data_IF_245603864307
#
_entry.id   IF_245603864307
#
_cell.length_a   1.000
_cell.length_b   1.000
_cell.length_c   1.000
_cell.angle_alpha   90.00
_cell.angle_beta   90.00
_cell.angle_gamma   90.00
#
_symmetry.space_group_name_H-M   'P 1'
#
loop_
_entity.id
_entity.type
_entity.pdbx_description
1 polymer ?
2 polymer ?
3 non-polymer ?
4 water ?
#
# COMPACT_ATOMS: atom_id res chain seq x y z
N UNK A 2 -15.76 -12.35 4.19
CA UNK A 2 -15.51 -13.15 2.95
C UNK A 2 -14.38 -12.56 2.12
N UNK A 3 -14.74 -11.62 1.24
CA UNK A 3 -13.77 -10.94 0.39
C UNK A 3 -12.98 -9.95 1.25
N UNK A 4 -12.86 -10.27 2.53
CA UNK A 4 -12.16 -9.43 3.47
C UNK A 4 -10.67 -9.76 3.48
N UNK A 5 -10.34 -11.01 3.81
CA UNK A 5 -8.95 -11.48 3.88
C UNK A 5 -8.10 -10.97 2.72
N UNK A 6 -8.75 -10.70 1.60
CA UNK A 6 -8.05 -10.18 0.45
C UNK A 6 -7.55 -8.81 0.86
N UNK A 7 -8.50 -7.96 1.26
CA UNK A 7 -8.21 -6.60 1.71
C UNK A 7 -7.13 -6.62 2.80
N UNK A 8 -7.18 -7.65 3.64
CA UNK A 8 -6.22 -7.80 4.72
C UNK A 8 -4.87 -8.09 4.10
N UNK A 9 -4.86 -9.02 3.15
CA UNK A 9 -3.62 -9.41 2.48
C UNK A 9 -2.98 -8.21 1.77
N UNK A 10 -3.82 -7.45 1.06
CA UNK A 10 -3.39 -6.28 0.30
C UNK A 10 -2.71 -5.22 1.16
N UNK A 11 -2.98 -5.24 2.46
CA UNK A 11 -2.37 -4.28 3.38
C UNK A 11 -1.25 -4.94 4.16
N UNK A 12 -0.21 -4.17 4.44
CA UNK A 12 0.96 -4.65 5.17
C UNK A 12 0.60 -4.91 6.62
N UNK A 13 1.57 -5.36 7.40
CA UNK A 13 1.35 -5.66 8.81
C UNK A 13 1.28 -4.38 9.63
N UNK A 14 2.19 -3.47 9.33
CA UNK A 14 2.28 -2.20 10.03
C UNK A 14 1.12 -1.26 9.69
N UNK A 15 0.49 -1.49 8.53
CA UNK A 15 -0.64 -0.67 8.09
C UNK A 15 -1.85 -1.08 8.90
N UNK A 16 -2.20 -2.36 8.83
CA UNK A 16 -3.32 -2.86 9.61
C UNK A 16 -3.12 -2.54 11.09
N UNK A 17 -1.86 -2.41 11.50
CA UNK A 17 -1.56 -2.12 12.89
C UNK A 17 -1.86 -0.66 13.20
N UNK A 18 -1.64 0.20 12.22
CA UNK A 18 -1.89 1.62 12.40
C UNK A 18 -3.36 1.94 12.22
N UNK A 19 -3.99 1.29 11.24
CA UNK A 19 -5.40 1.52 10.94
C UNK A 19 -6.18 1.26 12.20
N UNK A 20 -5.91 0.12 12.82
CA UNK A 20 -6.58 -0.25 14.05
C UNK A 20 -6.50 0.93 15.01
N UNK A 21 -5.27 1.31 15.34
CA UNK A 21 -4.99 2.42 16.25
C UNK A 21 -6.00 3.57 16.16
N UNK A 22 -6.19 4.09 14.95
CA UNK A 22 -7.13 5.19 14.68
C UNK A 22 -8.56 4.72 14.94
N UNK A 23 -8.88 3.55 14.39
CA UNK A 23 -10.20 2.94 14.54
C UNK A 23 -10.53 2.84 16.02
N UNK A 24 -9.76 2.00 16.72
CA UNK A 24 -9.94 1.82 18.15
C UNK A 24 -10.12 3.16 18.84
N UNK A 25 -9.37 4.15 18.36
CA UNK A 25 -9.41 5.50 18.90
C UNK A 25 -10.84 6.05 19.01
N UNK A 26 -11.64 5.84 17.97
CA UNK A 26 -13.01 6.33 17.97
C UNK A 26 -14.00 5.26 18.33
N UNK A 27 -13.53 4.29 19.09
CA UNK A 27 -14.36 3.18 19.54
C UNK A 27 -14.49 3.26 21.05
N UNK A 28 -15.51 3.98 21.52
CA UNK A 28 -15.77 4.12 22.95
C UNK A 28 -16.56 2.88 23.39
N UNK A 29 -17.54 2.52 22.57
CA UNK A 29 -18.37 1.35 22.82
C UNK A 29 -17.48 0.16 23.12
N UNK A 30 -16.24 0.23 22.64
CA UNK A 30 -15.27 -0.84 22.84
C UNK A 30 -15.72 -2.13 22.20
N UNK A 31 -16.62 -2.03 21.23
CA UNK A 31 -17.13 -3.21 20.55
C UNK A 31 -16.55 -3.37 19.15
N UNK A 32 -15.37 -2.81 18.91
CA UNK A 32 -14.73 -2.90 17.60
C UNK A 32 -15.70 -2.27 16.62
N UNK A 33 -16.32 -1.18 17.05
CA UNK A 33 -17.34 -0.46 16.28
C UNK A 33 -17.22 1.08 16.36
N UNK A 34 -17.50 1.76 15.26
CA UNK A 34 -17.45 3.23 15.25
C UNK A 34 -18.62 3.77 14.45
N UNK A 35 -19.02 5.00 14.77
CA UNK A 35 -20.15 5.67 14.12
C UNK A 35 -19.78 6.17 12.71
N UNK A 36 -20.68 5.96 11.74
CA UNK A 36 -20.43 6.41 10.37
C UNK A 36 -20.16 7.90 10.29
N UNK A 37 -20.50 8.62 11.35
CA UNK A 37 -20.27 10.06 11.36
C UNK A 37 -18.83 10.33 11.77
N UNK A 38 -18.07 9.27 11.99
CA UNK A 38 -16.67 9.40 12.39
C UNK A 38 -15.71 8.89 11.32
N UNK A 39 -16.27 8.20 10.33
CA UNK A 39 -15.50 7.63 9.23
C UNK A 39 -14.64 8.71 8.61
N UNK A 40 -15.28 9.62 7.89
CA UNK A 40 -14.53 10.69 7.28
C UNK A 40 -13.33 11.10 8.10
N UNK A 41 -13.51 11.46 9.37
CA UNK A 41 -12.35 11.90 10.15
C UNK A 41 -11.27 10.81 10.38
N UNK A 42 -11.70 9.57 10.63
CA UNK A 42 -10.73 8.47 10.83
C UNK A 42 -9.95 8.25 9.53
N UNK A 43 -10.64 8.34 8.40
CA UNK A 43 -10.01 8.15 7.11
C UNK A 43 -9.01 9.26 6.83
N UNK A 44 -9.22 10.41 7.47
CA UNK A 44 -8.32 11.55 7.28
C UNK A 44 -7.01 11.31 8.04
N UNK A 45 -7.11 10.67 9.21
CA UNK A 45 -5.93 10.37 10.03
C UNK A 45 -4.98 9.42 9.30
N UNK A 46 -5.53 8.55 8.46
CA UNK A 46 -4.72 7.58 7.72
C UNK A 46 -4.60 7.91 6.24
N UNK A 47 -4.29 9.16 5.96
CA UNK A 47 -4.09 9.59 4.58
C UNK A 47 -5.20 9.78 3.58
N UNK A 48 -6.30 9.05 3.68
CA UNK A 48 -7.37 9.21 2.71
C UNK A 48 -8.12 10.54 2.80
N UNK A 49 -8.48 11.09 1.64
CA UNK A 49 -9.20 12.35 1.52
C UNK A 49 -10.34 12.29 0.50
N UNK A 50 -11.36 11.51 0.80
CA UNK A 50 -12.47 11.43 -0.14
C UNK A 50 -13.26 12.71 0.01
N UNK A 51 -13.97 13.10 -1.03
CA UNK A 51 -14.81 14.28 -0.96
C UNK A 51 -16.05 13.81 -0.20
N UNK A 52 -16.70 14.75 0.49
CA UNK A 52 -17.89 14.47 1.29
C UNK A 52 -18.88 13.63 0.49
N UNK A 53 -18.95 13.87 -0.82
CA UNK A 53 -19.85 13.11 -1.67
C UNK A 53 -19.36 11.69 -1.84
N UNK A 54 -18.04 11.52 -1.82
CA UNK A 54 -17.44 10.19 -1.94
C UNK A 54 -17.59 9.43 -0.62
N UNK A 55 -17.45 10.15 0.48
CA UNK A 55 -17.59 9.56 1.81
C UNK A 55 -19.03 9.10 1.97
N UNK A 56 -19.95 9.80 1.31
CA UNK A 56 -21.33 9.41 1.41
C UNK A 56 -21.54 8.11 0.63
N UNK A 57 -20.92 8.01 -0.55
CA UNK A 57 -21.02 6.80 -1.38
C UNK A 57 -20.56 5.60 -0.56
N UNK A 58 -19.36 5.73 0.03
CA UNK A 58 -18.74 4.70 0.88
C UNK A 58 -19.68 4.24 1.99
N UNK A 59 -20.20 5.19 2.76
CA UNK A 59 -21.14 4.92 3.84
C UNK A 59 -22.32 4.08 3.33
N UNK A 60 -22.76 4.36 2.10
CA UNK A 60 -23.88 3.63 1.48
C UNK A 60 -23.50 2.20 1.15
N UNK A 61 -22.27 2.01 0.70
CA UNK A 61 -21.75 0.69 0.35
C UNK A 61 -21.59 -0.20 1.60
N UNK A 62 -20.64 0.13 2.47
CA UNK A 62 -20.40 -0.64 3.69
C UNK A 62 -21.66 -0.87 4.52
N UNK A 63 -22.20 0.21 5.06
CA UNK A 63 -23.44 0.15 5.84
C UNK A 63 -24.64 0.26 4.89
N UNK A 64 -25.09 -0.88 4.37
CA UNK A 64 -26.22 -0.95 3.44
C UNK A 64 -27.54 -1.07 4.19
N UNK A 65 -27.56 -1.99 5.15
CA UNK A 65 -28.73 -2.25 6.00
C UNK A 65 -29.04 -0.99 6.85
N UNK A 66 -28.02 -0.18 7.10
CA UNK A 66 -28.23 1.04 7.83
C UNK A 66 -28.26 1.15 9.34
N UNK A 67 -27.21 0.71 10.03
CA UNK A 67 -27.18 0.86 11.47
C UNK A 67 -26.39 2.04 12.00
N UNK A 68 -25.60 2.68 11.15
CA UNK A 68 -24.81 3.81 11.58
C UNK A 68 -23.38 3.50 12.07
N UNK A 69 -22.93 2.27 11.88
CA UNK A 69 -21.60 1.87 12.30
C UNK A 69 -20.92 0.86 11.36
N UNK A 70 -19.62 0.66 11.58
CA UNK A 70 -18.86 -0.26 10.79
C UNK A 70 -17.77 -0.85 11.62
N UNK A 71 -17.48 -2.11 11.35
CA UNK A 71 -16.47 -2.84 12.05
C UNK A 71 -15.15 -2.57 11.36
N UNK A 72 -14.15 -3.17 11.93
CA UNK A 72 -12.81 -3.07 11.46
C UNK A 72 -12.51 -3.86 10.18
N UNK A 73 -13.14 -5.00 10.00
CA UNK A 73 -12.94 -5.78 8.80
C UNK A 73 -13.61 -5.05 7.64
N UNK A 74 -14.67 -4.33 7.97
CA UNK A 74 -15.43 -3.53 7.01
C UNK A 74 -14.57 -2.31 6.69
N UNK A 75 -13.97 -1.75 7.74
CA UNK A 75 -13.10 -0.60 7.57
C UNK A 75 -12.01 -0.98 6.58
N UNK A 76 -11.40 -2.14 6.84
CA UNK A 76 -10.32 -2.64 6.00
C UNK A 76 -10.78 -2.72 4.57
N UNK A 77 -11.63 -3.71 4.29
CA UNK A 77 -12.14 -3.92 2.95
C UNK A 77 -12.35 -2.62 2.19
N UNK A 78 -12.94 -1.62 2.87
CA UNK A 78 -13.25 -0.35 2.22
C UNK A 78 -12.03 0.55 2.04
N UNK A 79 -11.29 0.73 3.12
CA UNK A 79 -10.09 1.54 3.08
C UNK A 79 -9.24 1.14 1.87
N UNK A 80 -9.10 -0.16 1.68
CA UNK A 80 -8.31 -0.69 0.58
C UNK A 80 -8.87 -0.32 -0.79
N UNK A 81 -10.18 -0.46 -0.94
CA UNK A 81 -10.80 -0.12 -2.21
C UNK A 81 -10.56 1.36 -2.46
N UNK A 82 -10.79 2.18 -1.44
CA UNK A 82 -10.60 3.61 -1.60
C UNK A 82 -9.15 3.89 -2.01
N UNK A 83 -8.21 3.40 -1.21
CA UNK A 83 -6.80 3.60 -1.49
C UNK A 83 -6.58 3.34 -2.98
N UNK A 84 -7.09 2.21 -3.45
CA UNK A 84 -6.95 1.83 -4.86
C UNK A 84 -7.60 2.85 -5.79
N UNK A 85 -8.89 3.12 -5.59
CA UNK A 85 -9.62 4.07 -6.43
C UNK A 85 -8.86 5.38 -6.59
N UNK A 86 -8.56 6.00 -5.45
CA UNK A 86 -7.83 7.26 -5.33
C UNK A 86 -6.43 7.18 -5.96
N UNK A 87 -5.97 5.98 -6.30
CA UNK A 87 -4.61 5.82 -6.80
C UNK A 87 -4.28 6.79 -7.93
N UNK A 88 -3.03 7.23 -7.97
CA UNK A 88 -2.59 8.18 -8.99
C UNK A 88 -1.12 7.92 -9.36
N UNK A 89 -0.74 6.66 -9.50
CA UNK A 89 0.64 6.33 -9.84
C UNK A 89 0.88 6.20 -11.33
N UNK A 90 1.98 5.55 -11.70
CA UNK A 90 2.30 5.35 -13.10
C UNK A 90 1.32 4.37 -13.74
N UNK A 91 1.22 4.42 -15.07
CA UNK A 91 0.33 3.52 -15.78
C UNK A 91 1.01 2.15 -15.91
N UNK A 92 0.36 1.23 -16.63
CA UNK A 92 0.89 -0.12 -16.86
C UNK A 92 2.13 -0.08 -17.75
N UNK A 93 2.00 0.66 -18.83
CA UNK A 93 3.08 0.80 -19.79
C UNK A 93 4.39 1.22 -19.12
N UNK A 94 4.39 2.39 -18.48
CA UNK A 94 5.60 2.91 -17.84
C UNK A 94 6.09 2.05 -16.68
N UNK A 95 5.17 1.45 -15.94
CA UNK A 95 5.56 0.62 -14.81
C UNK A 95 6.20 -0.69 -15.29
N UNK A 96 5.81 -1.16 -16.47
CA UNK A 96 6.38 -2.40 -17.00
C UNK A 96 7.81 -2.18 -17.47
N UNK A 97 8.11 -0.95 -17.89
CA UNK A 97 9.44 -0.59 -18.36
C UNK A 97 10.41 -0.51 -17.17
N UNK A 98 9.88 -0.18 -16.00
CA UNK A 98 10.71 -0.09 -14.82
C UNK A 98 11.04 -1.51 -14.47
N UNK A 99 10.02 -2.36 -14.63
CA UNK A 99 10.13 -3.77 -14.34
C UNK A 99 11.28 -4.43 -15.12
N UNK A 100 11.28 -4.27 -16.44
CA UNK A 100 12.33 -4.85 -17.26
C UNK A 100 13.66 -4.23 -16.91
N UNK A 101 13.66 -3.06 -16.30
CA UNK A 101 14.93 -2.47 -15.94
C UNK A 101 15.41 -3.23 -14.72
N UNK A 102 14.43 -3.60 -13.90
CA UNK A 102 14.63 -4.32 -12.65
C UNK A 102 14.89 -5.81 -12.81
N UNK A 103 14.38 -6.42 -13.87
CA UNK A 103 14.59 -7.86 -14.09
C UNK A 103 15.85 -8.02 -14.97
N UNK A 104 16.99 -8.24 -14.32
CA UNK A 104 18.29 -8.36 -15.02
C UNK A 104 18.37 -9.65 -15.89
N UNK A 105 17.97 -10.78 -15.31
CA UNK A 105 18.04 -12.10 -16.01
C UNK A 105 16.82 -12.35 -16.90
N UNK A 106 15.81 -11.51 -16.77
CA UNK A 106 14.57 -11.61 -17.54
C UNK A 106 13.81 -12.90 -17.31
N UNK A 107 13.61 -13.29 -16.05
CA UNK A 107 12.87 -14.51 -15.75
C UNK A 107 11.37 -14.27 -15.48
N UNK A 108 10.96 -13.00 -15.48
CA UNK A 108 9.57 -12.66 -15.22
C UNK A 108 9.35 -12.30 -13.76
N UNK A 109 10.46 -12.19 -13.02
CA UNK A 109 10.45 -11.85 -11.60
C UNK A 109 11.57 -10.87 -11.29
N UNK A 110 11.50 -10.33 -10.07
CA UNK A 110 12.50 -9.43 -9.49
C UNK A 110 12.73 -10.16 -8.17
N UNK A 111 13.98 -10.55 -7.91
CA UNK A 111 14.27 -11.29 -6.68
C UNK A 111 15.10 -10.51 -5.69
N UNK A 112 14.97 -10.88 -4.42
CA UNK A 112 15.70 -10.24 -3.35
C UNK A 112 16.98 -9.57 -3.80
N UNK A 113 17.84 -10.36 -4.44
CA UNK A 113 19.14 -9.88 -4.91
C UNK A 113 19.00 -8.79 -5.95
N UNK A 114 18.11 -8.98 -6.91
CA UNK A 114 17.88 -7.96 -7.94
C UNK A 114 17.41 -6.65 -7.24
N UNK A 115 16.62 -6.82 -6.18
CA UNK A 115 16.09 -5.71 -5.40
C UNK A 115 17.16 -4.80 -4.83
N UNK A 116 18.11 -5.38 -4.11
CA UNK A 116 19.19 -4.60 -3.54
C UNK A 116 20.07 -4.05 -4.66
N UNK A 117 20.03 -4.71 -5.81
CA UNK A 117 20.83 -4.27 -6.93
C UNK A 117 20.32 -2.92 -7.38
N UNK A 118 19.06 -2.65 -7.06
CA UNK A 118 18.40 -1.39 -7.41
C UNK A 118 18.91 -0.17 -6.65
N UNK A 119 18.79 -0.20 -5.34
CA UNK A 119 19.20 0.94 -4.56
C UNK A 119 20.70 1.24 -4.57
N UNK A 120 21.44 0.43 -5.30
CA UNK A 120 22.86 0.66 -5.37
C UNK A 120 23.08 1.91 -6.20
N UNK A 121 22.25 2.08 -7.23
CA UNK A 121 22.34 3.23 -8.12
C UNK A 121 21.92 4.48 -7.39
N UNK A 122 21.32 4.30 -6.22
CA UNK A 122 20.86 5.43 -5.42
C UNK A 122 21.87 5.71 -4.34
N UNK A 123 21.92 6.95 -3.86
CA UNK A 123 22.87 7.29 -2.81
C UNK A 123 22.36 6.96 -1.42
N UNK A 124 21.38 6.09 -1.35
CA UNK A 124 20.82 5.75 -0.06
C UNK A 124 21.30 4.43 0.54
N UNK A 125 21.05 4.27 1.83
CA UNK A 125 21.44 3.07 2.51
C UNK A 125 20.20 2.29 2.95
N UNK A 126 19.94 1.21 2.22
CA UNK A 126 18.79 0.34 2.43
C UNK A 126 19.20 -0.86 3.25
N UNK A 127 18.69 -0.94 4.47
CA UNK A 127 19.04 -2.07 5.32
C UNK A 127 18.52 -3.39 4.74
N UNK A 128 19.14 -4.48 5.17
CA UNK A 128 18.78 -5.82 4.73
C UNK A 128 17.30 -6.07 4.97
N UNK A 129 16.82 -5.62 6.14
CA UNK A 129 15.42 -5.77 6.48
C UNK A 129 14.57 -4.93 5.55
N UNK A 130 15.05 -3.74 5.22
CA UNK A 130 14.29 -2.87 4.33
C UNK A 130 14.00 -3.67 3.09
N UNK A 131 15.06 -4.11 2.42
CA UNK A 131 14.92 -4.93 1.22
C UNK A 131 13.91 -6.07 1.46
N UNK A 132 14.05 -6.73 2.61
CA UNK A 132 13.18 -7.85 2.96
C UNK A 132 11.71 -7.47 3.17
N UNK A 133 11.46 -6.25 3.64
CA UNK A 133 10.09 -5.79 3.90
C UNK A 133 9.40 -5.33 2.62
N UNK A 134 10.21 -4.78 1.73
CA UNK A 134 9.73 -4.32 0.44
C UNK A 134 9.24 -5.54 -0.33
N UNK A 135 10.04 -6.61 -0.25
CA UNK A 135 9.71 -7.85 -0.93
C UNK A 135 8.55 -8.52 -0.19
N UNK A 136 8.56 -8.40 1.14
CA UNK A 136 7.51 -9.00 1.96
C UNK A 136 6.12 -8.51 1.60
N UNK A 137 5.92 -7.20 1.60
CA UNK A 137 4.62 -6.65 1.25
C UNK A 137 4.33 -6.88 -0.23
N UNK A 138 5.38 -6.81 -1.04
CA UNK A 138 5.23 -7.02 -2.47
C UNK A 138 4.92 -8.46 -2.83
N UNK A 139 5.46 -9.40 -2.04
CA UNK A 139 5.26 -10.84 -2.24
C UNK A 139 3.88 -11.27 -1.75
N UNK A 140 3.02 -11.71 -2.66
CA UNK A 140 1.67 -12.09 -2.28
C UNK A 140 1.34 -13.58 -2.42
N UNK A 141 2.08 -14.27 -3.28
CA UNK A 141 1.90 -15.72 -3.45
C UNK A 141 3.03 -16.33 -2.66
N UNK A 142 3.92 -15.47 -2.18
CA UNK A 142 5.06 -15.87 -1.39
C UNK A 142 6.12 -16.68 -2.13
N UNK A 143 6.08 -16.68 -3.47
CA UNK A 143 7.07 -17.43 -4.23
C UNK A 143 8.49 -16.98 -3.92
N UNK A 144 8.64 -16.02 -3.02
CA UNK A 144 9.97 -15.54 -2.65
C UNK A 144 10.46 -14.39 -3.49
N UNK A 145 9.76 -14.12 -4.59
CA UNK A 145 10.10 -13.03 -5.50
C UNK A 145 8.84 -12.23 -5.86
N UNK A 146 8.92 -11.45 -6.94
CA UNK A 146 7.80 -10.63 -7.35
C UNK A 146 7.67 -10.54 -8.84
N UNK A 147 6.50 -10.86 -9.37
CA UNK A 147 6.31 -10.74 -10.80
C UNK A 147 5.68 -9.37 -11.16
N UNK A 148 5.45 -9.15 -12.44
CA UNK A 148 4.88 -7.89 -12.89
C UNK A 148 3.58 -7.56 -12.16
N UNK A 149 2.56 -8.39 -12.33
CA UNK A 149 1.28 -8.14 -11.69
C UNK A 149 1.43 -7.81 -10.22
N UNK A 150 2.39 -8.45 -9.55
CA UNK A 150 2.64 -8.18 -8.13
C UNK A 150 3.37 -6.85 -7.98
N UNK A 151 4.12 -6.48 -9.01
CA UNK A 151 4.90 -5.24 -9.01
C UNK A 151 3.94 -4.06 -9.18
N UNK A 152 2.83 -4.31 -9.88
CA UNK A 152 1.80 -3.30 -10.12
C UNK A 152 1.23 -2.90 -8.77
N UNK A 153 0.65 -3.85 -8.06
CA UNK A 153 0.05 -3.60 -6.76
C UNK A 153 0.97 -2.83 -5.85
N UNK A 154 2.22 -3.26 -5.79
CA UNK A 154 3.22 -2.64 -4.94
C UNK A 154 3.52 -1.22 -5.38
N UNK A 155 3.31 -0.95 -6.66
CA UNK A 155 3.59 0.38 -7.17
C UNK A 155 2.35 1.26 -7.23
N UNK A 156 1.20 0.67 -6.91
CA UNK A 156 -0.09 1.36 -6.93
C UNK A 156 -0.01 2.78 -6.38
N UNK A 157 -0.28 3.75 -7.25
CA UNK A 157 -0.26 5.14 -6.86
C UNK A 157 0.96 5.57 -6.08
N UNK A 158 2.13 5.39 -6.68
CA UNK A 158 3.37 5.80 -6.04
C UNK A 158 4.00 6.90 -6.88
N UNK A 159 4.56 7.90 -6.22
CA UNK A 159 5.18 9.02 -6.92
C UNK A 159 6.70 9.08 -6.74
N UNK B 3 5.72 2.93 19.77
CA UNK B 3 5.12 1.58 19.53
C UNK B 3 4.37 1.48 18.20
N UNK B 4 3.57 2.49 17.90
CA UNK B 4 2.81 2.51 16.66
C UNK B 4 3.41 3.65 15.86
N UNK B 5 4.32 4.36 16.49
CA UNK B 5 5.00 5.49 15.86
C UNK B 5 6.00 4.89 14.90
N UNK B 6 6.61 3.79 15.33
CA UNK B 6 7.61 3.08 14.55
C UNK B 6 7.02 2.64 13.21
N UNK B 7 5.97 1.82 13.27
CA UNK B 7 5.32 1.32 12.07
C UNK B 7 4.96 2.47 11.14
N UNK B 8 4.57 3.61 11.72
CA UNK B 8 4.20 4.79 10.94
C UNK B 8 5.41 5.16 10.11
N UNK B 9 6.56 5.08 10.77
CA UNK B 9 7.84 5.37 10.13
C UNK B 9 8.18 4.28 9.11
N UNK B 10 7.99 3.04 9.53
CA UNK B 10 8.28 1.89 8.69
C UNK B 10 7.62 1.99 7.33
N UNK B 11 6.32 2.29 7.34
CA UNK B 11 5.51 2.42 6.12
C UNK B 11 5.97 3.60 5.30
N UNK B 12 6.41 4.64 6.00
CA UNK B 12 6.87 5.85 5.36
C UNK B 12 8.11 5.53 4.55
N UNK B 13 9.15 5.08 5.25
CA UNK B 13 10.42 4.72 4.64
C UNK B 13 10.16 3.85 3.43
N UNK B 14 9.29 2.85 3.59
CA UNK B 14 8.98 1.96 2.50
C UNK B 14 8.40 2.68 1.30
N UNK B 15 7.41 3.52 1.55
CA UNK B 15 6.75 4.30 0.49
C UNK B 15 7.80 5.16 -0.21
N UNK B 16 8.75 5.67 0.55
CA UNK B 16 9.82 6.50 0.00
C UNK B 16 10.73 5.70 -0.94
N UNK B 17 11.17 4.52 -0.49
CA UNK B 17 12.06 3.67 -1.30
C UNK B 17 11.42 3.32 -2.64
N UNK B 18 10.11 3.14 -2.65
CA UNK B 18 9.40 2.81 -3.89
C UNK B 18 9.44 4.00 -4.83
N UNK B 19 9.45 5.20 -4.25
CA UNK B 19 9.51 6.43 -5.03
C UNK B 19 10.89 6.51 -5.67
N UNK B 20 11.89 6.08 -4.90
CA UNK B 20 13.28 6.05 -5.35
C UNK B 20 13.37 5.07 -6.51
N UNK B 21 12.86 3.86 -6.31
CA UNK B 21 12.87 2.87 -7.36
C UNK B 21 12.46 3.50 -8.67
N UNK B 22 11.27 4.11 -8.72
CA UNK B 22 10.79 4.76 -9.94
C UNK B 22 11.81 5.73 -10.55
N UNK B 23 12.52 6.48 -9.71
CA UNK B 23 13.51 7.43 -10.22
C UNK B 23 14.66 6.69 -10.87
N UNK B 24 15.26 5.77 -10.12
CA UNK B 24 16.39 4.97 -10.60
C UNK B 24 16.04 4.39 -11.95
N UNK B 25 14.86 3.80 -12.03
CA UNK B 25 14.36 3.22 -13.26
C UNK B 25 14.33 4.31 -14.32
N UNK B 26 13.53 5.36 -14.07
CA UNK B 26 13.42 6.47 -15.00
C UNK B 26 14.80 6.89 -15.48
N UNK B 27 15.63 7.35 -14.55
CA UNK B 27 17.00 7.78 -14.88
C UNK B 27 17.68 6.81 -15.85
N UNK B 28 17.72 5.53 -15.48
CA UNK B 28 18.36 4.52 -16.32
C UNK B 28 17.74 4.42 -17.71
N UNK B 29 16.43 4.64 -17.79
CA UNK B 29 15.71 4.56 -19.07
C UNK B 29 16.00 5.69 -20.03
N UNK B 30 16.55 6.78 -19.52
CA UNK B 30 16.90 7.93 -20.34
C UNK B 30 18.29 7.70 -20.88
N UNK B 31 19.15 7.11 -20.06
CA UNK B 31 20.54 6.86 -20.44
C UNK B 31 20.63 5.87 -21.57
N UNK B 32 19.53 5.14 -21.78
CA UNK B 32 19.46 4.15 -22.84
C UNK B 32 19.55 4.78 -24.24
N UNK B 33 19.57 6.11 -24.30
CA UNK B 33 19.70 6.82 -25.57
C UNK B 33 21.17 6.93 -25.89
X LIG C 1 14.88 -11.68 -12.18
X LIG D 1 5.31 -13.58 -5.44
#
# INVERSE_FOLDING_TARGET
>A
TDQQAEARSYLSEEMIAEFKAAFDMFDADGGGDISVKELGTVMRMLGQTPTKEELDAIIEEVDEDGSGTIDFEEFLVMMVRQMKEDAKGKSEEELAECFRIFDRNADGYIDAEELAEIFRASGEHVTDEEIESLMKDGDKNNDGRIDFDEFLKMMEGVQ
>B
GDEEKRNRAITARRQHLKSVMLQIAATELEKEEGRREAEKQNYLAEH
>C hetero
1 CA CA
>D hetero
1 CA CA
#
